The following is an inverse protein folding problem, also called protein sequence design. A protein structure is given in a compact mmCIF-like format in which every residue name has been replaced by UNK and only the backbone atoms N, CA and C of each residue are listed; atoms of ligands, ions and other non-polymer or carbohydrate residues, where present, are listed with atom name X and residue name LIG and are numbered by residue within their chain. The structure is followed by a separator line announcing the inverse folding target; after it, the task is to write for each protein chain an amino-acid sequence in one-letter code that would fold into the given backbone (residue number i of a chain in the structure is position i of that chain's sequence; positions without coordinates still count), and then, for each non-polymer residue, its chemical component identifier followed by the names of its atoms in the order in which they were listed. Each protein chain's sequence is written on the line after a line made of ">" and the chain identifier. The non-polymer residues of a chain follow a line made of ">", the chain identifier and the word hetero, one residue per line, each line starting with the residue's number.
data_IF_930260179926
#
_entry.id   IF_930260179926
#
_cell.length_a   1.000
_cell.length_b   1.000
_cell.length_c   1.000
_cell.angle_alpha   90.00
_cell.angle_beta   90.00
_cell.angle_gamma   90.00
#
_symmetry.space_group_name_H-M   'P 1'
#
loop_
_entity.id
_entity.type
_entity.pdbx_description
1 polymer ?
#
# COMPACT_ATOMS: atom_id res chain seq x y z
N UNK A 1 -12.32 -27.55 2.02
CA UNK A 1 -11.10 -26.63 1.78
C UNK A 1 -11.61 -25.43 0.22
N UNK A 2 -12.12 -24.78 0.42
CA UNK A 2 -11.93 -23.95 -0.79
C UNK A 2 -11.22 -23.51 -1.41
N UNK A 3 -11.10 -23.59 -2.97
CA UNK A 3 -10.21 -23.08 -3.78
C UNK A 3 -10.10 -21.92 -3.62
N UNK A 4 -8.44 -21.27 -3.40
CA UNK A 4 -8.53 -19.88 -3.73
C UNK A 4 -9.26 -19.07 -4.55
N UNK A 5 -10.27 -19.04 -5.20
CA UNK A 5 -11.08 -17.85 -5.62
C UNK A 5 -9.80 -16.68 -6.59
N UNK A 6 -9.40 -17.27 -8.09
CA UNK A 6 -8.21 -16.94 -8.63
C UNK A 6 -8.73 -15.43 -8.65
N UNK A 7 -7.79 -15.04 -8.69
CA UNK A 7 -7.62 -13.54 -8.49
C UNK A 7 -8.13 -12.49 -9.85
N UNK A 8 -9.05 -12.47 -10.25
CA UNK A 8 -9.58 -11.45 -11.42
C UNK A 8 -9.85 -9.88 -11.61
N UNK A 9 -10.24 -9.09 -12.51
CA UNK A 9 -10.88 -7.58 -11.78
C UNK A 9 -12.55 -8.21 -11.41
N UNK A 10 -12.93 -9.03 -11.73
CA UNK A 10 -14.37 -8.98 -11.18
C UNK A 10 -14.43 -9.04 -9.50
N UNK A 11 -13.21 -9.85 -9.17
CA UNK A 11 -13.11 -9.95 -7.50
C UNK A 11 -12.63 -8.95 -7.42
N UNK A 12 -11.60 -8.03 -8.10
CA UNK A 12 -10.90 -6.74 -7.13
C UNK A 12 -12.08 -5.71 -7.20
N UNK A 13 -12.74 -5.74 -8.78
CA UNK A 13 -13.62 -5.04 -8.27
C UNK A 13 -14.61 -5.13 -7.15
N UNK A 14 -15.14 -6.20 -6.99
CA UNK A 14 -16.42 -6.29 -5.70
C UNK A 14 -15.39 -6.24 -4.34
N UNK A 15 -14.09 -6.59 -4.19
CA UNK A 15 -13.29 -6.07 -2.74
C UNK A 15 -13.49 -4.56 -2.82
N UNK A 16 -13.24 -3.68 -3.99
CA UNK A 16 -13.06 -2.24 -3.75
C UNK A 16 -14.22 -1.52 -3.25
N UNK A 17 -15.21 -2.14 -3.76
CA UNK A 17 -16.80 -1.99 -3.59
C UNK A 17 -17.64 -2.24 -1.72
N UNK A 18 -16.86 -3.46 -1.29
CA UNK A 18 -16.68 -3.68 -0.08
C UNK A 18 -15.64 -2.92 0.64
N UNK A 19 -14.83 -3.11 0.64
CA UNK A 19 -13.82 -2.13 0.96
C UNK A 19 -14.29 -0.45 1.46
N UNK A 20 -15.12 -0.34 0.85
CA UNK A 20 -15.60 1.11 0.68
C UNK A 20 -16.90 1.50 1.47
N UNK A 21 -17.60 0.48 1.26
CA UNK A 21 -19.16 0.46 2.49
C UNK A 21 -18.92 0.28 3.45
N UNK A 22 -17.89 -0.61 3.96
CA UNK A 22 -17.41 -1.70 4.85
C UNK A 22 -16.65 -0.46 5.57
N UNK A 23 -17.50 0.08 7.21
CA UNK A 23 -16.64 1.04 8.20
C UNK A 23 -15.24 0.06 8.55
N UNK A 24 -14.81 -1.01 9.01
CA UNK A 24 -13.87 -1.74 9.26
C UNK A 24 -12.73 -2.26 7.86
N UNK A 25 -11.67 -2.76 8.20
CA UNK A 25 -11.19 -3.18 7.02
C UNK A 25 -11.24 -4.56 7.49
N UNK A 26 -11.25 -4.63 6.13
CA UNK A 26 -11.95 -6.35 5.58
C UNK A 26 -10.51 -7.19 5.80
N UNK A 27 -10.67 -8.44 6.00
CA UNK A 27 -9.29 -9.35 6.30
C UNK A 27 -9.25 -9.79 4.68
N UNK A 28 -7.46 -10.07 4.49
CA UNK A 28 -7.26 -10.29 3.39
C UNK A 28 -6.39 -11.80 3.48
N UNK A 29 -6.49 -12.14 2.46
CA UNK A 29 -5.31 -13.36 2.44
C UNK A 29 -4.07 -12.94 2.99
N UNK A 30 -3.26 -13.18 4.02
CA UNK A 30 -1.28 -12.54 3.78
C UNK A 30 -0.64 -12.73 2.62
N UNK A 31 -1.08 -13.41 1.83
CA UNK A 31 -0.20 -13.16 0.61
C UNK A 31 -1.02 -12.72 -0.85
N UNK A 32 -2.28 -11.20 -0.27
CA UNK A 32 -2.95 -10.89 -1.47
C UNK A 32 -2.16 -10.08 -2.32
N UNK A 33 -0.97 -9.13 -2.26
CA UNK A 33 -0.13 -8.73 -3.10
C UNK A 33 0.84 -9.19 -3.68
N UNK A 34 1.48 -10.26 -3.14
CA UNK A 34 2.20 -10.94 -3.83
C UNK A 34 1.03 -11.98 -4.67
N UNK A 35 0.12 -12.21 -4.56
CA UNK A 35 -0.67 -13.18 -5.53
C UNK A 35 -1.15 -12.19 -6.56
N UNK A 36 -1.41 -10.85 -6.03
CA UNK A 36 -1.62 -9.63 -7.40
C UNK A 36 -0.69 -9.15 -7.88
N UNK A 37 0.92 -9.11 -7.58
CA UNK A 37 1.81 -9.12 -7.85
C UNK A 37 1.85 -10.05 -9.78
N UNK A 38 1.95 -11.66 -9.11
CA UNK A 38 1.68 -12.66 -10.34
C UNK A 38 0.82 -12.69 -10.70
N UNK A 39 -0.47 -12.39 -10.78
CA UNK A 39 -1.84 -12.27 -11.57
C UNK A 39 -1.16 -11.03 -12.38
N UNK A 40 -0.95 -9.96 -12.48
CA UNK A 40 -0.48 -8.81 -13.31
C UNK A 40 0.61 -9.24 -14.15
N UNK A 41 2.03 -9.98 -13.03
CA UNK A 41 3.04 -10.01 -13.93
C UNK A 41 2.58 -11.63 -15.36
N UNK A 42 1.47 -11.96 -15.22
CA UNK A 42 0.84 -13.23 -15.59
C UNK A 42 0.35 -12.26 -16.54
N UNK A 43 -0.40 -11.48 -16.71
CA UNK A 43 -0.96 -10.76 -17.67
C UNK A 43 -0.32 -9.96 -18.48
N UNK A 44 0.89 -9.32 -18.22
CA UNK A 44 1.72 -8.61 -18.59
C UNK A 44 2.69 -9.32 -20.18
N UNK A 45 3.26 -11.20 -19.77
CA UNK A 45 4.09 -11.42 -20.50
C UNK A 45 3.02 -12.03 -21.42
N UNK A 46 1.80 -12.02 -21.59
CA UNK A 46 0.77 -12.74 -22.23
C UNK A 46 0.79 -12.21 -23.68
N UNK A 47 1.29 -12.70 -24.59
CA UNK A 47 1.92 -12.36 -26.07
C UNK A 47 0.10 -12.27 -27.10
N UNK A 48 -0.24 -11.59 -27.63
CA UNK A 48 -1.66 -11.39 -28.58
C UNK A 48 -0.96 -10.07 -29.54
N UNK A 49 -1.97 -10.70 -30.82
CA UNK A 49 -1.82 -9.16 -31.53
C UNK A 49 -3.20 -8.79 -31.92
N UNK A 50 -2.82 -7.37 -32.55
CA UNK A 50 -4.30 -7.09 -33.16
C UNK A 50 -5.08 -6.38 -32.32
N UNK A 51 -6.70 -7.07 -31.96
CA UNK A 51 -7.91 -6.88 -31.21
C UNK A 51 -7.47 -7.25 -29.88
N UNK A 52 -6.72 -8.54 -29.76
CA UNK A 52 -6.48 -9.23 -28.58
C UNK A 52 -5.58 -8.29 -28.05
N UNK A 53 -4.19 -8.20 -28.43
CA UNK A 53 -3.80 -7.55 -27.53
C UNK A 53 -4.13 -5.84 -26.87
N UNK A 54 -5.66 -5.58 -27.60
CA UNK A 54 -6.16 -3.78 -27.27
C UNK A 54 -6.45 -4.49 -25.66
N UNK A 55 -7.57 -5.76 -25.89
CA UNK A 55 -8.48 -5.86 -24.91
C UNK A 55 -7.50 -6.01 -23.78
N UNK A 56 -5.99 -6.90 -24.34
CA UNK A 56 -5.15 -7.38 -23.01
C UNK A 56 -4.72 -5.64 -21.96
N UNK A 57 -4.25 -5.05 -23.04
CA UNK A 57 -3.77 -3.61 -22.45
C UNK A 57 -5.03 -2.90 -21.47
N UNK A 58 -6.13 -3.17 -22.03
CA UNK A 58 -7.25 -2.49 -21.52
C UNK A 58 -7.73 -3.08 -20.23
N UNK A 59 -7.33 -4.39 -19.81
CA UNK A 59 -7.33 -5.10 -18.87
C UNK A 59 -6.63 -4.95 -17.89
N UNK A 60 -5.22 -4.68 -18.33
CA UNK A 60 -4.23 -4.79 -17.25
C UNK A 60 -4.15 -3.63 -16.86
N UNK A 61 -4.58 -2.49 -17.87
CA UNK A 61 -4.74 -0.67 -16.92
C UNK A 61 -6.15 -0.61 -15.76
N UNK A 62 -7.22 -1.58 -16.35
CA UNK A 62 -8.09 -2.10 -15.22
C UNK A 62 -7.61 -2.81 -13.48
N UNK A 63 -6.80 -3.40 -14.24
CA UNK A 63 -6.30 -4.33 -12.76
C UNK A 63 -5.15 -3.41 -12.37
N UNK A 64 -4.51 -3.05 -12.43
CA UNK A 64 -3.62 -1.99 -12.11
C UNK A 64 -4.33 -0.95 -11.52
N UNK A 65 -5.11 0.38 -12.40
CA UNK A 65 -5.90 0.85 -11.32
C UNK A 65 -6.61 0.39 -10.06
N UNK A 66 -7.57 -0.95 -10.81
CA UNK A 66 -8.15 -0.81 -9.23
C UNK A 66 -7.30 -1.42 -8.20
N UNK A 67 -5.93 -1.88 -8.52
CA UNK A 67 -4.94 -2.61 -7.81
C UNK A 67 -4.22 -1.01 -6.66
N UNK A 68 -4.21 -0.45 -7.40
CA UNK A 68 -3.77 1.15 -6.79
C UNK A 68 -5.24 1.79 -5.89
N UNK A 69 -6.31 1.55 -6.13
CA UNK A 69 -7.20 1.50 -5.56
C UNK A 69 -7.52 0.98 -4.27
N UNK A 70 -7.44 -0.43 -4.57
CA UNK A 70 -7.72 -0.94 -3.08
C UNK A 70 -6.26 -0.90 -1.83
N UNK A 71 -5.00 -0.43 -2.33
CA UNK A 71 -3.92 -0.11 -1.69
C UNK A 71 -4.00 1.17 -0.98
N UNK A 72 -4.35 1.97 -1.42
CA UNK A 72 -5.15 3.14 -1.01
C UNK A 72 -6.22 3.88 0.29
N UNK A 73 -7.70 2.54 -0.50
CA UNK A 73 -8.16 2.68 0.26
C UNK A 73 -7.78 1.98 1.86
N UNK A 74 -7.32 0.97 2.13
CA UNK A 74 -7.18 0.17 2.86
C UNK A 74 -6.42 1.22 3.93
N UNK A 75 -4.96 1.67 3.64
CA UNK A 75 -3.96 2.76 4.21
C UNK A 75 -4.96 4.30 4.73
N UNK A 76 -6.08 4.44 4.01
CA UNK A 76 -6.51 5.44 4.65
C UNK A 76 -7.61 4.87 5.35
N UNK A 77 -8.29 3.78 5.29
CA UNK A 77 -8.82 3.43 6.49
C UNK A 77 -8.49 2.97 8.00
N UNK A 78 -7.15 2.75 7.31
CA UNK A 78 -5.95 2.70 8.44
C UNK A 78 -6.08 3.65 9.51
N UNK A 79 -5.62 5.00 8.95
CA UNK A 79 -4.99 6.03 9.38
C UNK A 79 -6.64 6.66 10.29
N UNK A 80 -7.69 6.56 9.13
CA UNK A 80 -8.96 6.99 9.64
C UNK A 80 -9.53 6.77 11.11
N UNK A 81 -9.63 5.04 11.05
CA UNK A 81 -10.24 4.35 11.87
C UNK A 81 -9.46 4.07 13.19
N UNK A 82 -9.07 4.32 14.45
CA UNK A 82 -8.90 3.79 15.19
C UNK A 82 -9.20 2.25 15.65
N UNK A 83 -9.23 1.45 14.15
CA UNK A 83 -9.55 0.52 14.07
C UNK A 83 -8.60 -0.82 14.41
N UNK A 84 -9.24 -2.37 14.61
CA UNK A 84 -7.89 -3.17 14.76
C UNK A 84 -7.01 -3.44 13.84
N UNK A 85 -5.92 -2.57 13.80
CA UNK A 85 -4.44 -3.16 12.95
C UNK A 85 -4.24 -4.63 12.37
N UNK A 86 -4.76 -5.57 13.20
CA UNK A 86 -4.86 -6.56 13.03
C UNK A 86 -5.11 -7.63 11.50
N UNK A 87 -6.04 -6.72 10.76
CA UNK A 87 -6.54 -6.95 9.59
C UNK A 87 -5.77 -6.33 8.78
N UNK A 88 -4.31 -5.70 9.12
CA UNK A 88 -3.78 -5.12 8.06
C UNK A 88 -2.28 -6.35 7.53
N UNK A 89 -1.66 -6.12 5.96
CA UNK A 89 -1.11 -6.90 5.76
C UNK A 89 0.51 -6.36 5.99
N UNK A 90 1.12 -7.19 5.41
CA UNK A 90 3.01 -7.05 6.42
C UNK A 90 3.22 -5.55 5.66
N UNK A 91 2.83 -5.67 4.38
CA UNK A 91 3.07 -4.55 3.69
C UNK A 91 2.18 -3.12 4.01
N UNK A 92 1.39 -3.18 4.05
CA UNK A 92 0.36 -2.30 5.39
C UNK A 92 0.86 -1.61 6.11
N UNK A 93 1.42 -2.76 7.29
CA UNK A 93 2.29 -2.25 8.39
C UNK A 93 3.65 -1.45 7.85
N UNK A 94 4.72 -2.28 6.85
CA UNK A 94 5.49 -1.23 6.91
C UNK A 94 5.53 0.04 6.50
N UNK A 95 4.47 -0.07 5.30
CA UNK A 95 4.25 1.65 5.24
C UNK A 95 3.43 2.57 6.29
N UNK A 96 2.71 2.00 7.20
CA UNK A 96 1.92 2.79 8.16
C UNK A 96 3.51 3.04 9.45
N UNK A 97 4.14 2.02 9.81
CA UNK A 97 5.16 2.69 10.36
C UNK A 97 6.25 2.96 10.22
N UNK A 98 6.23 3.76 8.61
CA UNK A 98 7.31 4.12 8.33
C UNK A 98 6.72 5.67 8.20
N UNK A 99 5.22 5.54 8.14
CA UNK A 99 4.77 7.14 7.89
C UNK A 99 4.74 7.58 9.23
N UNK A 100 4.49 6.91 10.57
CA UNK A 100 4.63 7.11 12.06
C UNK A 100 6.53 7.71 12.41
N UNK A 101 7.18 7.13 11.82
CA UNK A 101 8.08 7.42 12.24
C UNK A 101 8.60 8.93 11.45
N UNK A 102 7.96 9.03 10.23
CA UNK A 102 8.38 10.39 9.63
C UNK A 102 7.39 11.76 10.09
N UNK A 103 6.42 11.16 11.43
CA UNK A 103 6.06 11.90 12.15
C UNK A 103 6.44 12.47 13.39
N UNK A 104 7.18 11.42 14.07
CA UNK A 104 7.84 11.53 14.66
C UNK A 104 9.13 12.52 14.83
N UNK A 105 9.74 12.13 13.43
CA UNK A 105 10.79 12.85 13.02
C UNK A 105 10.52 14.26 12.87
N UNK A 106 9.47 14.69 12.29
CA UNK A 106 8.70 15.95 12.45
C UNK A 106 8.44 16.54 13.70
N UNK A 107 8.19 16.06 14.54
CA UNK A 107 7.84 16.12 15.83
C UNK A 107 8.73 17.06 16.68
N UNK A 108 10.32 15.95 16.14
CA UNK A 108 11.68 15.98 16.86
C UNK A 108 12.11 17.53 16.59
N UNK A 109 11.74 17.63 15.12
CA UNK A 109 12.47 18.95 14.43
C UNK A 109 11.94 20.11 15.25
N UNK A 110 10.43 19.84 14.91
CA UNK A 110 9.67 20.92 15.39
C UNK A 110 9.41 21.62 16.49
N UNK A 111 9.99 20.32 17.65
CA UNK A 111 10.45 20.79 18.98
C UNK A 111 11.48 21.44 19.54
N UNK A 112 12.89 21.35 18.56
CA UNK A 112 14.32 22.13 18.44
C UNK A 112 14.10 23.21 17.99
N UNK A 113 12.95 23.41 17.16
CA UNK A 113 12.78 24.94 16.74
C UNK A 113 12.26 25.96 17.63
N UNK A 114 11.06 25.33 17.83
CA UNK A 114 10.38 26.06 19.11
C UNK A 114 10.56 26.52 20.04
N UNK A 115 11.80 25.71 20.40
CA UNK A 115 12.53 25.44 22.27
C UNK A 115 13.86 26.03 22.22
N UNK A 116 14.10 26.98 20.48
CA UNK A 116 15.45 27.85 20.57
C UNK A 116 16.55 27.05 20.44
N UNK A 117 16.73 25.83 20.67
CA UNK A 117 17.58 24.52 20.56
C UNK A 117 18.34 24.09 19.35
N UNK A 118 19.17 24.96 19.13
CA UNK A 118 19.98 24.85 17.48
C UNK A 118 20.94 23.44 17.84
N UNK A 119 21.55 23.04 18.50
CA UNK A 119 22.47 21.92 18.64
C UNK A 119 21.33 20.66 18.93
N UNK A 120 20.18 20.39 19.10
CA UNK A 120 19.34 19.63 18.76
C UNK A 120 19.11 19.37 17.25
N UNK A 121 18.81 20.37 16.75
CA UNK A 121 19.11 20.31 15.37
C UNK A 121 19.95 19.92 14.22
N UNK A 122 20.96 20.37 14.63
CA UNK A 122 22.72 19.46 14.63
C UNK A 122 22.78 18.54 14.67
N UNK A 123 22.31 17.77 15.60
CA UNK A 123 22.21 16.15 16.22
C UNK A 123 21.41 15.74 15.24
N UNK A 124 20.19 16.02 14.64
CA UNK A 124 19.21 15.21 13.46
C UNK A 124 19.73 15.20 12.17
N UNK A 125 20.55 16.04 11.52
CA UNK A 125 21.16 16.09 10.47
C UNK A 125 22.48 15.75 10.34
N UNK A 126 23.18 15.38 11.56
CA UNK A 126 24.57 14.33 11.72
C UNK A 126 24.13 12.82 11.78
N UNK A 127 23.51 12.21 12.01
CA UNK A 127 22.93 10.99 12.23
C UNK A 127 22.31 10.45 10.84
N UNK A 128 22.48 11.12 9.86
CA UNK A 128 21.97 10.64 8.68
C UNK A 128 23.06 10.50 7.27
N UNK A 129 24.22 10.84 7.64
CA UNK A 129 25.43 10.23 7.25
C UNK A 129 25.59 8.92 6.35
N UNK A 130 25.55 8.51 5.21
CA UNK A 130 25.59 6.79 4.64
C UNK A 130 27.15 6.62 5.60
N UNK A 131 26.79 5.54 5.93
CA UNK A 131 27.99 4.91 5.78
C UNK A 131 28.58 4.85 4.13
N UNK A 132 29.64 5.03 3.61
CA UNK A 132 30.00 4.78 2.80
C UNK A 132 30.70 3.24 2.71
N UNK A 133 30.26 2.26 1.76
CA UNK A 133 30.78 1.19 1.30
C UNK A 133 31.64 1.29 0.54
#
# INVERSE_FOLDING_TARGET
>A
MSQPNPINITSLHTFVLQESENEAIQKLNPNFYESLSKYIGELKNEEYDGVEEKIKNSLLTMVTETTSLILKLRLKKAISTSSNHSMLLDEEKYILDSQKEMEERKGMILSGILSGKTKLLESTTKNQKPQDD
#
